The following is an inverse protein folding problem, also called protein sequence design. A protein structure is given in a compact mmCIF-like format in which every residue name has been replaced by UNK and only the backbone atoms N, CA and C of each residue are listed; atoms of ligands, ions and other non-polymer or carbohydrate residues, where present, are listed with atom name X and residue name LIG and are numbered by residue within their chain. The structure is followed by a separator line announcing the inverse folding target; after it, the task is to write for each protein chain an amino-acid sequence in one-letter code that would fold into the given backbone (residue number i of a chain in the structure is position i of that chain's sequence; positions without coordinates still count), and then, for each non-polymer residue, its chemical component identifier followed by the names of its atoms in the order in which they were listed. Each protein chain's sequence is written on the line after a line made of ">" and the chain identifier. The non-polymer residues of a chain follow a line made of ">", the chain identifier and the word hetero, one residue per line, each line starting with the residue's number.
data_IF_312556482896
#
_entry.id   IF_312556482896
#
_cell.length_a   1.000
_cell.length_b   1.000
_cell.length_c   1.000
_cell.angle_alpha   90.00
_cell.angle_beta   90.00
_cell.angle_gamma   90.00
#
_symmetry.space_group_name_H-M   'P 1'
#
loop_
_entity.id
_entity.type
_entity.pdbx_description
1 polymer ?
#
# COMPACT_ATOMS: atom_id res chain seq x y z
N UNK A 1 -12.72 15.47 -4.19
CA UNK A 1 -11.94 14.65 -3.15
C UNK A 1 -11.33 13.80 -4.00
N UNK A 2 -9.90 13.68 -4.68
CA UNK A 2 -9.31 12.67 -5.41
C UNK A 2 -7.94 11.92 -4.61
N UNK A 3 -7.71 10.83 -5.24
CA UNK A 3 -6.56 9.86 -4.83
C UNK A 3 -5.07 10.85 -4.76
N UNK A 4 -4.31 10.41 -4.05
CA UNK A 4 -3.00 10.79 -4.15
C UNK A 4 -2.37 10.52 -5.23
N UNK A 5 -1.51 11.68 -5.96
CA UNK A 5 -0.99 11.15 -7.15
C UNK A 5 0.53 10.31 -6.46
N UNK A 6 1.00 8.96 -7.37
CA UNK A 6 1.89 8.44 -6.83
C UNK A 6 3.38 9.17 -6.23
N UNK A 7 3.52 10.01 -7.15
CA UNK A 7 4.35 10.75 -6.74
C UNK A 7 4.83 11.78 -5.84
N UNK A 8 3.48 11.51 -5.13
CA UNK A 8 3.30 12.53 -3.93
C UNK A 8 3.02 11.56 -2.75
N UNK A 9 3.31 10.34 -2.52
CA UNK A 9 3.37 9.31 -1.66
C UNK A 9 4.57 9.68 -0.45
N UNK A 10 5.74 9.79 -0.88
CA UNK A 10 6.59 10.49 0.26
C UNK A 10 6.23 11.90 1.28
N UNK A 11 5.45 12.18 0.43
CA UNK A 11 4.96 13.65 1.46
C UNK A 11 3.77 12.97 2.07
N UNK A 12 3.08 12.10 1.38
CA UNK A 12 1.97 11.64 1.95
C UNK A 12 2.50 11.10 3.08
N UNK A 13 3.48 9.98 3.62
CA UNK A 13 4.32 9.06 4.66
C UNK A 13 4.64 9.58 5.61
N UNK A 14 5.47 11.17 5.40
CA UNK A 14 5.59 11.95 6.04
C UNK A 14 4.95 13.00 6.69
N UNK A 15 3.36 13.06 6.20
CA UNK A 15 2.61 13.83 6.98
C UNK A 15 1.94 13.26 7.66
N UNK A 16 1.30 11.92 7.38
CA UNK A 16 0.46 10.89 8.61
C UNK A 16 1.58 10.98 9.52
N UNK A 17 2.92 11.02 9.58
CA UNK A 17 3.79 10.35 10.34
C UNK A 17 3.70 11.62 11.34
N UNK A 18 4.00 13.13 11.18
CA UNK A 18 3.71 14.39 11.60
C UNK A 18 2.32 14.45 12.54
N UNK A 19 1.30 14.09 11.97
CA UNK A 19 -0.14 14.51 12.41
C UNK A 19 -0.30 13.49 13.44
N UNK A 20 0.17 12.03 13.61
CA UNK A 20 -0.65 11.07 14.12
C UNK A 20 0.04 11.44 15.65
N UNK A 21 -0.52 11.12 17.18
CA UNK A 21 0.06 11.02 18.28
C UNK A 21 1.14 10.15 18.65
N UNK A 22 1.87 10.12 19.70
CA UNK A 22 2.30 8.95 19.89
C UNK A 22 2.19 7.73 19.84
N UNK A 23 2.25 6.69 19.61
CA UNK A 23 1.68 5.33 19.73
C UNK A 23 0.86 5.30 18.50
N UNK A 24 0.42 6.45 17.71
CA UNK A 24 -0.62 6.59 16.64
C UNK A 24 -0.26 5.46 15.67
N UNK A 25 -1.06 4.95 14.73
CA UNK A 25 -1.02 3.89 13.89
C UNK A 25 -1.78 4.12 12.43
N UNK A 26 -0.79 4.13 11.01
CA UNK A 26 -1.86 4.16 10.46
C UNK A 26 -2.08 2.37 9.74
N UNK A 27 -3.64 2.69 9.41
CA UNK A 27 -4.38 1.51 8.93
C UNK A 27 -4.65 1.53 7.35
N UNK A 28 -4.49 0.77 6.39
CA UNK A 28 -5.34 1.24 5.16
C UNK A 28 -5.50 -0.41 4.41
N UNK A 29 -5.74 -0.24 3.67
CA UNK A 29 -5.72 -1.30 2.80
C UNK A 29 -5.03 -0.81 1.35
N UNK A 30 -4.17 -1.85 0.75
CA UNK A 30 -3.31 -1.28 -0.16
C UNK A 30 -3.93 -2.24 -1.42
N UNK A 31 -3.97 -2.02 -2.82
CA UNK A 31 -4.41 -2.59 -4.04
C UNK A 31 -2.92 -2.78 -4.69
N UNK A 32 -2.70 -4.00 -4.79
CA UNK A 32 -1.58 -4.52 -5.44
C UNK A 32 -1.84 -5.29 -6.53
N UNK A 33 -2.48 -4.28 -7.52
CA UNK A 33 -2.25 -4.29 -8.84
C UNK A 33 -2.21 -2.94 -9.51
N UNK A 34 -1.88 -3.23 -11.07
CA UNK A 34 -1.97 -2.22 -11.81
C UNK A 34 -2.89 -1.54 -12.55
N UNK A 35 -3.14 -0.49 -12.09
CA UNK A 35 -4.61 0.60 -12.59
C UNK A 35 -4.02 1.03 -13.75
N UNK A 36 -5.29 1.27 -14.67
CA UNK A 36 -4.95 2.71 -15.57
C UNK A 36 -4.72 4.43 -14.96
N UNK A 37 -4.24 5.07 -16.08
CA UNK A 37 -3.96 6.22 -15.24
C UNK A 37 -4.61 7.01 -14.62
N UNK A 38 -6.15 6.33 -14.12
CA UNK A 38 -6.77 7.01 -12.88
C UNK A 38 -7.10 5.91 -11.69
N UNK A 39 -7.18 6.66 -10.85
CA UNK A 39 -7.72 6.23 -8.67
C UNK A 39 -8.73 5.24 -9.27
N UNK A 40 -8.89 4.46 -8.26
CA UNK A 40 -7.57 4.11 -7.19
C UNK A 40 -6.05 3.91 -8.12
N UNK A 41 -5.05 4.44 -7.63
CA UNK A 41 -3.62 4.49 -8.01
C UNK A 41 -3.32 3.07 -7.87
N UNK A 42 -2.53 1.69 -8.05
CA UNK A 42 -2.40 0.86 -7.32
C UNK A 42 -1.04 1.03 -6.89
N UNK A 43 -0.26 0.16 -6.56
CA UNK A 43 1.10 0.19 -5.79
C UNK A 43 1.32 -1.44 -5.54
N UNK A 44 2.53 -1.20 -5.07
CA UNK A 44 3.15 -2.87 -4.46
C UNK A 44 3.51 -2.98 -2.63
N UNK A 45 3.47 -4.41 -1.99
CA UNK A 45 4.12 -4.24 -0.91
C UNK A 45 5.39 -3.63 -0.57
N UNK A 46 6.45 -4.00 -1.71
CA UNK A 46 7.59 -3.37 -1.48
C UNK A 46 7.70 -2.00 -1.62
N UNK A 47 6.80 -1.21 -2.06
CA UNK A 47 6.80 0.05 -2.65
C UNK A 47 6.46 0.73 -1.04
N UNK A 48 5.10 0.20 -0.44
CA UNK A 48 4.40 0.63 1.02
C UNK A 48 5.26 0.19 1.77
N UNK A 49 5.96 -0.74 2.04
CA UNK A 49 7.23 -0.89 3.25
C UNK A 49 8.23 0.46 2.85
N UNK A 50 8.94 0.34 1.67
CA UNK A 50 9.64 1.35 1.89
C UNK A 50 9.29 2.80 2.13
N UNK A 51 8.13 3.33 1.48
CA UNK A 51 7.57 4.47 2.50
C UNK A 51 7.48 4.71 3.56
N UNK A 52 6.97 3.35 4.46
CA UNK A 52 6.32 3.45 6.12
C UNK A 52 7.48 3.36 6.47
N UNK A 53 8.26 2.09 5.87
CA UNK A 53 9.46 1.95 7.51
C UNK A 53 10.49 2.46 7.96
N UNK A 54 10.65 3.95 7.22
CA UNK A 54 11.73 4.95 8.09
C UNK A 54 10.65 5.61 9.22
N UNK A 55 9.54 5.84 9.32
CA UNK A 55 8.48 6.13 10.14
C UNK A 55 7.49 5.93 11.42
N UNK A 56 7.27 4.62 11.06
CA UNK A 56 6.56 3.53 11.86
C UNK A 56 7.08 1.96 11.76
N UNK A 57 7.27 0.96 12.96
CA UNK A 57 7.15 -0.43 12.60
C UNK A 57 6.17 -0.91 12.28
N UNK A 58 6.28 -1.77 11.33
CA UNK A 58 4.87 -3.02 10.51
C UNK A 58 4.64 -3.94 11.23
N UNK A 59 3.71 -3.70 12.09
CA UNK A 59 2.89 -4.43 12.21
C UNK A 59 2.88 -6.09 11.44
N UNK A 60 1.71 -5.82 10.54
CA UNK A 60 0.88 -6.49 9.77
C UNK A 60 1.03 -5.81 8.44
N UNK A 61 1.15 -6.36 7.06
CA UNK A 61 1.06 -6.40 5.57
C UNK A 61 0.99 -7.72 5.25
N UNK A 62 -0.19 -8.01 5.07
CA UNK A 62 -0.71 -9.34 4.31
C UNK A 62 -1.80 -9.33 3.35
N UNK A 63 -1.56 -9.98 2.48
CA UNK A 63 -2.68 -10.12 1.43
C UNK A 63 -3.93 -11.03 1.83
N UNK A 64 -5.56 -9.78 1.39
CA UNK A 64 -6.55 -10.83 1.69
C UNK A 64 -7.34 -11.07 0.66
N UNK A 65 -7.21 -12.29 -0.03
CA UNK A 65 -7.64 -13.20 -1.23
C UNK A 65 -9.78 -13.23 -0.70
N UNK A 66 -10.74 -12.45 -1.39
CA UNK A 66 -12.08 -12.63 -1.86
C UNK A 66 -11.87 -13.93 -2.04
N UNK A 67 -12.26 -14.87 -1.51
CA UNK A 67 -12.62 -16.03 -2.04
C UNK A 67 -14.11 -15.94 -2.61
N UNK A 68 -14.22 -15.53 -4.24
CA UNK A 68 -15.25 -15.58 -5.11
C UNK A 68 -15.04 -15.93 -6.58
N UNK A 69 -14.77 -17.14 -6.70
CA UNK A 69 -14.63 -17.74 -7.66
C UNK A 69 -13.43 -17.80 -8.56
N UNK A 70 -12.94 -19.26 -8.79
CA UNK A 70 -11.58 -19.59 -9.39
C UNK A 70 -11.47 -19.22 -10.72
N UNK A 71 -10.56 -18.42 -10.66
CA UNK A 71 -9.50 -17.98 -12.18
C UNK A 71 -8.25 -17.64 -11.33
N UNK A 72 -7.06 -18.67 -11.50
CA UNK A 72 -6.09 -17.70 -10.56
C UNK A 72 -5.52 -16.50 -11.50
N UNK A 73 -5.41 -15.45 -11.16
CA UNK A 73 -4.85 -14.55 -11.39
C UNK A 73 -3.48 -15.06 -10.76
N UNK A 74 -2.60 -15.09 -11.74
CA UNK A 74 -1.03 -15.75 -11.03
C UNK A 74 -0.32 -14.47 -11.38
N UNK A 75 -0.24 -13.42 -10.24
CA UNK A 75 0.78 -12.56 -10.03
C UNK A 75 1.44 -12.92 -9.54
N UNK A 76 2.77 -13.13 -9.65
CA UNK A 76 3.72 -13.63 -8.67
C UNK A 76 4.29 -15.04 -8.39
N UNK A 77 4.94 -15.81 -8.89
CA UNK A 77 5.87 -16.69 -9.03
C UNK A 77 7.13 -16.22 -8.71
N UNK A 78 7.63 -16.60 -7.78
CA UNK A 78 9.27 -16.34 -7.54
C UNK A 78 9.95 -17.10 -8.87
N UNK A 79 10.68 -16.47 -9.49
CA UNK A 79 11.92 -16.79 -10.23
C UNK A 79 12.75 -16.16 -9.21
N UNK A 80 13.71 -16.84 -8.77
CA UNK A 80 15.33 -16.61 -8.26
C UNK A 80 14.78 -15.88 -6.59
#
# INVERSE_FOLDING_TARGET
>A
MGAIDPSRRDEYARQVHRLLRDKGRPAGVLFDCEFQSSPPFGGSMAEYRALFEPYFGIQTMEWFIIQSSLEKVESCLPIL
#
